data_IF_096343873081
#
_entry.id   IF_096343873081
#
_cell.length_a   1.000
_cell.length_b   1.000
_cell.length_c   1.000
_cell.angle_alpha   90.00
_cell.angle_beta   90.00
_cell.angle_gamma   90.00
#
_symmetry.space_group_name_H-M   'P 1'
#
loop_
_entity.id
_entity.type
_entity.pdbx_description
1 polymer ?
#
# COMPACT_ATOMS: atom_id res chain seq x y z
N UNK A 1 0.42 22.05 -2.66
CA UNK A 1 -0.68 23.34 -2.24
C UNK A 1 -1.84 22.82 -2.24
N UNK A 2 -3.08 23.08 -1.96
CA UNK A 2 -4.27 23.13 -1.88
C UNK A 2 -5.09 24.51 -1.40
N UNK A 3 -5.72 24.36 -2.30
CA UNK A 3 -6.95 25.52 -2.37
C UNK A 3 -7.98 25.50 -1.84
N UNK A 4 -8.49 26.40 -1.17
CA UNK A 4 -9.99 26.80 -0.53
C UNK A 4 -10.62 27.52 -1.42
N UNK A 5 -11.91 26.59 -1.80
CA UNK A 5 -12.40 27.04 -2.83
C UNK A 5 -13.88 27.52 -1.89
N UNK A 6 -14.17 27.52 -0.84
CA UNK A 6 -15.19 27.72 0.17
C UNK A 6 -15.44 29.60 -0.23
N UNK A 7 -16.90 29.36 -1.02
CA UNK A 7 -17.90 30.46 -1.22
C UNK A 7 -18.83 31.00 0.50
N UNK A 8 -19.19 32.16 0.09
CA UNK A 8 -19.31 33.20 1.42
C UNK A 8 -21.13 32.26 1.88
N UNK A 9 -21.44 31.82 0.57
CA UNK A 9 -22.66 31.20 1.13
C UNK A 9 -22.78 29.76 1.92
N UNK A 10 -21.58 29.16 1.41
CA UNK A 10 -21.08 27.95 2.08
C UNK A 10 -20.60 28.29 3.52
N UNK A 11 -20.32 29.70 4.05
CA UNK A 11 -19.66 30.58 5.02
C UNK A 11 -20.70 30.31 5.72
N UNK A 12 -21.46 31.14 5.60
CA UNK A 12 -23.42 31.31 6.13
C UNK A 12 -23.67 30.43 6.75
N UNK A 13 -23.33 28.85 5.58
CA UNK A 13 -24.37 27.54 6.07
C UNK A 13 -23.55 26.74 7.33
N UNK A 14 -22.45 27.86 7.99
CA UNK A 14 -21.72 27.01 9.02
C UNK A 14 -20.67 26.28 8.53
N UNK A 15 -20.19 26.50 7.54
CA UNK A 15 -18.99 25.35 6.55
C UNK A 15 -17.74 25.89 7.55
N UNK A 16 -17.39 26.08 8.19
CA UNK A 16 -15.76 26.86 9.15
C UNK A 16 -14.46 26.46 9.00
N UNK A 17 -14.32 25.72 7.62
CA UNK A 17 -13.43 25.81 6.86
C UNK A 17 -13.43 24.10 6.18
N UNK A 18 -13.05 24.42 4.90
CA UNK A 18 -12.99 23.45 3.86
C UNK A 18 -11.67 22.49 4.81
N UNK A 19 -11.92 21.37 4.01
CA UNK A 19 -10.84 20.29 4.29
C UNK A 19 -9.57 20.47 4.02
N UNK A 20 -8.67 20.88 4.72
CA UNK A 20 -7.69 21.75 4.72
C UNK A 20 -6.55 20.55 5.33
N UNK A 21 -5.20 20.77 4.73
CA UNK A 21 -4.06 19.73 5.12
C UNK A 21 -3.33 20.17 6.18
N UNK A 22 -3.26 19.60 7.01
CA UNK A 22 -2.92 20.24 8.36
C UNK A 22 -0.79 19.51 8.42
N UNK A 23 -0.89 18.95 8.21
CA UNK A 23 0.30 18.44 7.12
C UNK A 23 0.50 16.72 6.55
N UNK A 24 1.68 17.07 5.56
CA UNK A 24 2.12 16.15 4.77
C UNK A 24 3.47 16.50 4.61
N UNK A 25 4.17 14.85 4.76
CA UNK A 25 5.50 14.57 4.44
C UNK A 25 5.47 13.45 3.71
N UNK A 26 6.37 13.54 2.47
CA UNK A 26 6.68 12.32 1.73
C UNK A 26 8.01 12.04 1.35
N UNK A 27 8.76 11.28 2.04
CA UNK A 27 10.51 11.42 1.48
C UNK A 27 10.40 9.47 1.17
N UNK A 28 11.37 9.67 0.31
CA UNK A 28 11.41 8.46 -0.23
C UNK A 28 13.12 8.33 -0.91
N UNK A 29 13.54 7.66 -0.23
CA UNK A 29 14.93 7.31 -1.50
C UNK A 29 15.26 5.87 -2.14
N UNK A 30 15.93 5.33 -2.79
CA UNK A 30 16.82 4.07 -3.41
C UNK A 30 17.82 4.07 -3.84
N UNK A 31 18.83 2.94 -3.51
CA UNK A 31 19.93 2.67 -3.55
C UNK A 31 20.82 1.17 -4.40
N UNK A 32 21.27 1.17 -5.14
CA UNK A 32 21.50 0.18 -5.67
C UNK A 32 22.67 -0.57 -6.87
N UNK A 33 23.23 -1.42 -6.51
CA UNK A 33 24.56 -1.40 -7.23
C UNK A 33 25.10 -2.83 -7.30
N UNK A 34 26.03 -3.03 -8.27
CA UNK A 34 26.51 -4.50 -7.78
C UNK A 34 27.74 -4.53 -6.61
N UNK A 35 27.41 -6.15 -6.03
CA UNK A 35 28.30 -6.05 -4.63
C UNK A 35 29.20 -6.42 -5.05
N UNK A 36 29.41 -7.33 -6.22
CA UNK A 36 30.04 -8.40 -6.49
C UNK A 36 30.32 -8.02 -8.21
N UNK A 37 30.90 -7.36 -8.76
CA UNK A 37 30.77 -7.27 -10.56
C UNK A 37 30.29 -8.77 -11.02
N UNK A 38 29.43 -8.73 -12.10
CA UNK A 38 28.92 -9.92 -12.44
C UNK A 38 28.41 -10.94 -12.27
N UNK A 39 28.03 -11.22 -10.58
CA UNK A 39 27.51 -12.29 -9.65
C UNK A 39 26.28 -11.48 -8.54
N UNK A 40 26.61 -10.84 -8.07
CA UNK A 40 26.02 -10.03 -7.06
C UNK A 40 25.11 -8.47 -7.74
N UNK A 41 24.06 -8.04 -6.94
CA UNK A 41 23.70 -7.06 -6.69
C UNK A 41 22.56 -7.24 -6.01
N UNK A 42 22.24 -5.67 -5.53
CA UNK A 42 21.55 -5.15 -4.33
C UNK A 42 20.66 -4.35 -4.86
N UNK A 43 19.47 -4.10 -4.12
CA UNK A 43 18.41 -2.93 -4.72
C UNK A 43 17.97 -2.74 -3.51
N UNK A 44 17.99 -1.41 -2.67
CA UNK A 44 17.10 -1.27 -1.33
C UNK A 44 16.19 0.32 -1.52
N UNK A 45 15.43 0.10 -1.15
CA UNK A 45 14.00 1.60 -1.01
C UNK A 45 13.51 1.43 -0.51
N UNK A 46 13.65 3.04 0.63
CA UNK A 46 12.63 3.22 1.73
C UNK A 46 11.90 4.46 1.59
N UNK A 47 10.60 4.28 1.97
CA UNK A 47 10.12 5.28 1.90
C UNK A 47 9.01 5.68 3.27
N UNK A 48 8.46 7.06 3.71
CA UNK A 48 8.24 7.47 4.63
C UNK A 48 6.80 8.78 4.25
N UNK A 49 5.44 8.07 4.68
CA UNK A 49 4.65 9.08 4.19
C UNK A 49 3.77 9.22 5.08
N UNK A 50 3.81 10.29 5.68
CA UNK A 50 2.81 11.09 6.99
C UNK A 50 2.21 12.09 6.33
N UNK A 51 0.92 12.10 6.47
CA UNK A 51 -0.24 12.87 6.44
C UNK A 51 -1.35 12.92 7.69
N UNK A 52 -1.46 14.19 7.77
CA UNK A 52 -2.54 14.61 8.55
C UNK A 52 -3.59 15.62 7.49
N UNK A 53 -4.86 15.73 7.85
CA UNK A 53 -6.17 16.43 7.10
C UNK A 53 -7.03 16.90 8.29
N UNK A 54 -7.48 18.01 8.33
CA UNK A 54 -8.82 18.32 8.90
C UNK A 54 -10.00 17.81 8.10
N UNK A 55 -10.78 17.10 9.11
CA UNK A 55 -11.94 17.21 8.91
C UNK A 55 -12.87 18.62 8.59
N UNK A 56 -13.60 19.04 7.54
CA UNK A 56 -14.28 19.60 7.87
C UNK A 56 -15.97 19.66 9.09
N UNK A 57 -16.36 20.67 9.47
CA UNK A 57 -17.75 20.64 10.39
C UNK A 57 -17.40 19.46 11.76
N UNK A 58 -15.90 19.05 11.84
CA UNK A 58 -15.35 18.39 13.28
C UNK A 58 -14.58 18.78 14.41
N UNK A 59 -14.84 18.23 15.35
CA UNK A 59 -14.07 18.93 16.31
C UNK A 59 -13.95 18.30 17.74
N UNK A 60 -12.92 18.30 18.66
CA UNK A 60 -12.57 17.95 19.58
C UNK A 60 -14.15 18.23 20.98
N UNK A 61 -14.23 17.20 21.54
CA UNK A 61 -15.05 16.91 22.89
C UNK A 61 -14.39 17.78 24.03
N UNK A 62 -14.88 19.01 24.18
CA UNK A 62 -14.50 19.59 25.56
C UNK A 62 -14.31 19.18 26.89
N UNK A 63 -15.54 18.50 26.80
CA UNK A 63 -16.41 17.60 28.39
C UNK A 63 -15.67 16.13 27.78
N UNK A 64 -14.41 15.81 27.86
CA UNK A 64 -14.04 14.30 28.11
C UNK A 64 -14.80 13.80 29.49
N UNK A 65 -15.00 12.51 28.99
CA UNK A 65 -15.73 11.41 30.21
C UNK A 65 -16.75 12.07 30.80
N UNK A 66 -17.68 12.85 30.04
CA UNK A 66 -19.36 12.87 30.26
C UNK A 66 -20.04 12.61 29.19
N UNK A 67 -21.71 12.35 29.58
CA UNK A 67 -22.41 11.78 28.33
C UNK A 67 -22.70 12.46 27.44
N UNK A 68 -22.26 13.69 28.19
CA UNK A 68 -22.84 15.19 26.69
C UNK A 68 -21.53 15.76 25.97
N UNK A 69 -21.91 16.07 24.69
CA UNK A 69 -20.70 16.32 23.49
C UNK A 69 -21.38 17.85 23.77
N UNK A 70 -19.56 18.51 23.75
CA UNK A 70 -19.74 20.32 23.85
C UNK A 70 -18.52 20.24 22.35
N UNK A 71 -19.03 20.45 21.29
CA UNK A 71 -17.99 20.80 20.32
C UNK A 71 -16.41 22.08 20.80
N UNK A 72 -15.21 21.60 20.56
CA UNK A 72 -14.53 22.61 20.95
C UNK A 72 -14.23 23.38 19.71
N UNK A 73 -14.39 24.44 19.15
CA UNK A 73 -14.18 25.25 18.20
C UNK A 73 -13.09 25.39 18.31
N UNK A 74 -11.51 25.67 19.02
CA UNK A 74 -10.31 25.82 18.96
C UNK A 74 -9.85 25.14 18.86
N UNK A 75 -10.16 22.81 18.66
CA UNK A 75 -9.94 22.32 17.75
C UNK A 75 -10.30 21.39 17.16
N UNK A 76 -9.90 21.87 16.02
CA UNK A 76 -10.75 21.26 14.46
C UNK A 76 -10.20 19.61 14.43
N UNK A 77 -10.99 18.56 14.49
CA UNK A 77 -10.77 17.07 13.98
C UNK A 77 -9.78 17.02 12.89
N UNK A 78 -8.70 16.22 12.86
CA UNK A 78 -7.71 15.50 12.17
C UNK A 78 -7.53 14.14 12.03
N UNK A 79 -7.54 13.87 10.53
CA UNK A 79 -6.92 12.03 10.53
C UNK A 79 -5.10 12.16 11.06
N UNK A 80 -4.74 11.26 11.23
CA UNK A 80 -3.29 10.74 11.70
C UNK A 80 -2.87 9.69 10.56
N UNK A 81 -2.71 9.53 9.69
CA UNK A 81 -2.33 8.09 8.81
C UNK A 81 -0.42 8.54 8.36
N UNK A 82 0.03 7.45 8.70
CA UNK A 82 1.68 7.31 8.11
C UNK A 82 1.46 5.77 7.26
N UNK A 83 2.29 5.81 6.32
CA UNK A 83 2.66 4.87 5.88
C UNK A 83 4.53 4.71 5.97
N UNK A 84 4.81 3.63 6.10
CA UNK A 84 6.61 3.43 5.97
C UNK A 84 6.46 2.06 5.24
N UNK A 85 7.27 2.25 3.77
CA UNK A 85 8.06 0.78 2.80
C UNK A 85 9.08 0.69 2.95
N UNK A 86 9.59 -0.51 3.04
CA UNK A 86 10.77 -0.74 3.56
C UNK A 86 10.98 -1.77 2.26
N UNK A 87 11.97 -1.94 1.01
CA UNK A 87 11.83 -3.11 0.24
C UNK A 87 13.86 -3.30 0.10
N UNK A 88 13.62 -4.75 -0.39
CA UNK A 88 15.36 -5.53 -0.33
C UNK A 88 15.25 -6.11 -1.35
N UNK A 89 16.41 -5.99 -2.43
CA UNK A 89 15.84 -7.01 -3.89
C UNK A 89 17.97 -7.86 -3.69
N UNK A 90 17.69 -8.85 -4.07
CA UNK A 90 19.13 -9.09 -4.28
C UNK A 90 18.72 -10.15 -5.29
N UNK A 91 19.76 -9.90 -6.36
CA UNK A 91 20.12 -10.75 -7.65
C UNK A 91 21.16 -11.21 -7.54
N UNK A 92 21.67 -12.58 -7.20
CA UNK A 92 22.51 -13.75 -7.42
C UNK A 92 22.75 -14.30 -8.54
N UNK A 93 23.73 -14.14 -9.82
CA UNK A 93 23.85 -15.01 -10.35
C UNK A 93 25.13 -16.14 -10.39
N UNK A 94 24.77 -17.05 -9.70
CA UNK A 94 25.42 -17.97 -9.13
C UNK A 94 26.21 -18.78 -9.64
N UNK A 95 25.96 -19.44 -10.69
CA UNK A 95 26.70 -19.96 -12.07
C UNK A 95 26.34 -19.82 -13.36
N UNK A 96 26.51 -19.86 -14.39
CA UNK A 96 26.58 -19.13 -15.93
C UNK A 96 24.90 -19.02 -15.96
N UNK A 97 24.54 -20.20 -15.87
CA UNK A 97 23.08 -20.46 -16.15
C UNK A 97 22.00 -20.92 -14.86
N UNK A 98 22.70 -20.16 -13.90
CA UNK A 98 22.21 -20.15 -12.44
C UNK A 98 22.07 -18.73 -11.40
N UNK A 99 20.75 -18.26 -11.80
CA UNK A 99 20.30 -16.57 -11.32
C UNK A 99 18.87 -17.18 -10.56
N UNK A 100 19.01 -16.36 -9.24
CA UNK A 100 18.60 -15.97 -8.35
C UNK A 100 18.04 -14.67 -7.76
N UNK A 101 16.77 -14.61 -7.82
CA UNK A 101 16.58 -13.23 -7.28
C UNK A 101 15.10 -13.35 -5.90
N UNK A 102 15.78 -12.60 -5.30
CA UNK A 102 15.38 -12.70 -3.50
C UNK A 102 14.63 -10.82 -3.21
N UNK A 103 13.87 -10.61 -3.07
CA UNK A 103 12.68 -9.66 -2.75
C UNK A 103 12.24 -9.71 -1.49
N UNK A 104 12.22 -8.79 -0.77
CA UNK A 104 11.40 -8.57 0.74
C UNK A 104 11.10 -7.30 0.44
N UNK A 105 9.55 -7.03 0.92
CA UNK A 105 8.60 -5.67 0.55
C UNK A 105 8.13 -5.47 2.35
N UNK A 106 8.30 -4.42 3.22
CA UNK A 106 7.52 -4.30 4.57
C UNK A 106 6.80 -3.12 4.15
N UNK A 107 5.38 -3.18 4.54
CA UNK A 107 4.88 -1.94 4.33
C UNK A 107 4.03 -1.51 5.78
N UNK A 108 4.69 -1.26 6.57
CA UNK A 108 3.66 -1.29 8.21
C UNK A 108 2.95 0.42 7.44
N UNK A 109 1.64 0.26 7.53
CA UNK A 109 0.49 1.34 7.66
C UNK A 109 -0.01 1.52 9.04
N UNK A 110 -0.54 2.33 8.87
CA UNK A 110 -1.33 3.02 10.24
C UNK A 110 -2.78 4.14 9.88
N UNK A 111 -3.51 3.66 9.71
CA UNK A 111 -4.73 4.73 9.76
C UNK A 111 -5.24 4.70 11.54
N UNK A 112 -4.53 6.19 11.88
CA UNK A 112 -4.73 5.90 12.86
C UNK A 112 -5.92 6.30 14.01
N UNK A 113 -6.44 7.26 13.05
CA UNK A 113 -8.08 7.69 12.78
C UNK A 113 -8.67 7.55 12.18
N UNK A 114 -9.44 6.24 12.35
CA UNK A 114 -9.95 5.86 11.35
C UNK A 114 -11.51 6.31 10.76
N UNK A 115 -12.14 6.43 9.45
CA UNK A 115 -13.16 6.44 8.98
C UNK A 115 -13.11 7.93 9.82
N UNK A 116 -12.55 8.78 9.76
CA UNK A 116 -12.73 10.25 9.93
C UNK A 116 -13.15 11.48 9.20
N UNK A 117 -12.01 10.80 8.24
CA UNK A 117 -12.81 11.33 6.69
C UNK A 117 -13.65 10.79 5.78
N UNK A 118 -14.05 9.67 6.06
CA UNK A 118 -15.20 8.96 5.23
C UNK A 118 -16.73 9.07 5.48
N UNK A 119 -17.08 9.73 5.81
CA UNK A 119 -18.54 10.55 5.60
C UNK A 119 -19.37 9.54 4.65
N UNK A 120 -18.87 8.34 4.30
CA UNK A 120 -19.58 7.40 2.91
C UNK A 120 -20.49 6.34 3.67
N UNK A 121 -21.02 6.46 4.32
CA UNK A 121 -21.87 4.94 5.00
C UNK A 121 -23.40 5.07 5.85
N UNK A 122 -23.57 4.24 5.74
CA UNK A 122 -25.22 4.32 6.23
C UNK A 122 -25.46 5.19 8.34
N UNK A 123 -24.46 5.60 8.34
CA UNK A 123 -24.09 6.05 9.63
C UNK A 123 -23.34 7.82 9.36
N UNK A 124 -23.97 8.67 8.38
CA UNK A 124 -23.10 9.69 8.23
C UNK A 124 -23.11 10.76 9.82
N UNK A 125 -22.53 10.33 10.84
CA UNK A 125 -22.19 10.86 12.01
C UNK A 125 -20.59 11.13 12.15
N UNK A 126 -20.44 12.18 12.28
CA UNK A 126 -18.99 13.46 12.70
C UNK A 126 -18.62 12.31 13.78
N UNK A 127 -17.52 11.35 13.89
CA UNK A 127 -17.58 10.95 14.94
C UNK A 127 -16.18 11.73 15.93
N UNK A 128 -16.37 11.83 16.91
CA UNK A 128 -15.14 12.81 17.78
C UNK A 128 -13.97 12.22 17.86
N UNK A 129 -12.86 12.65 17.64
CA UNK A 129 -11.85 12.01 17.37
C UNK A 129 -11.53 10.74 18.06
N UNK A 130 -11.66 11.37 19.43
CA UNK A 130 -11.42 10.35 20.44
C UNK A 130 -11.78 9.45 20.47
N UNK A 131 -13.03 9.12 19.65
CA UNK A 131 -13.91 8.22 19.74
C UNK A 131 -13.37 6.91 18.86
N UNK A 132 -12.95 7.29 17.62
CA UNK A 132 -12.31 7.16 16.25
C UNK A 132 -11.20 5.91 16.86
N UNK A 133 -11.38 4.39 15.82
CA UNK A 133 -10.27 3.49 15.92
C UNK A 133 -9.22 3.57 15.27
N UNK A 134 -8.68 2.89 15.87
CA UNK A 134 -7.23 2.78 15.48
C UNK A 134 -6.75 1.86 14.38
N UNK A 135 -6.48 1.87 12.94
CA UNK A 135 -6.22 0.58 12.42
C UNK A 135 -4.69 0.70 11.78
N UNK A 136 -3.78 -0.58 12.98
CA UNK A 136 -2.70 -0.48 12.35
C UNK A 136 -2.47 -1.64 11.43
N UNK A 137 -1.81 -1.51 10.50
CA UNK A 137 -1.19 -2.81 9.90
C UNK A 137 -0.11 -3.14 9.76
N UNK A 138 0.72 -3.88 10.95
CA UNK A 138 1.68 -3.89 11.42
C UNK A 138 1.57 -5.67 11.89
N UNK A 139 2.33 -6.77 11.27
CA UNK A 139 3.78 -6.38 10.55
C UNK A 139 2.56 -6.59 9.17
N UNK A 140 3.25 -6.21 8.07
CA UNK A 140 2.48 -6.83 6.21
C UNK A 140 4.04 -6.85 5.60
N UNK A 141 4.40 -7.79 5.11
CA UNK A 141 5.64 -8.15 4.31
C UNK A 141 5.16 -9.13 3.27
N UNK A 142 6.18 -9.13 2.04
CA UNK A 142 5.68 -9.67 1.11
C UNK A 142 7.27 -9.94 0.37
N UNK A 143 8.08 -11.28 0.86
CA UNK A 143 8.81 -11.82 0.34
C UNK A 143 8.70 -12.65 -0.99
N UNK A 144 9.49 -12.82 -1.92
CA UNK A 144 8.67 -13.22 -3.27
C UNK A 144 10.71 -13.97 -3.55
N UNK A 145 10.70 -15.25 -4.00
CA UNK A 145 12.15 -16.27 -4.63
C UNK A 145 11.76 -16.09 -5.87
N UNK A 146 13.00 -15.65 -7.14
CA UNK A 146 12.31 -16.32 -8.75
C UNK A 146 13.91 -16.87 -8.35
N UNK A 147 13.90 -17.93 -9.35
CA UNK A 147 14.99 -19.31 -9.51
C UNK A 147 14.74 -19.06 -11.10
N UNK A 148 15.97 -19.24 -11.90
CA UNK A 148 16.00 -18.92 -13.19
C UNK A 148 16.85 -20.34 -13.24
N UNK A 149 17.03 -21.12 -14.67
CA UNK A 149 17.88 -22.04 -15.10
C UNK A 149 17.60 -22.54 -16.29
N UNK A 150 18.27 -21.68 -17.54
CA UNK A 150 18.46 -22.34 -18.84
C UNK A 150 19.30 -23.70 -18.98
N UNK A 151 18.68 -24.91 -19.07
CA UNK A 151 19.12 -26.04 -19.03
C UNK A 151 19.94 -26.28 -20.14
N UNK A 152 19.02 -26.25 -21.63
CA UNK A 152 19.34 -25.80 -23.08
C UNK A 152 18.89 -24.51 -23.49
N UNK A 153 19.27 -24.51 -24.46
CA UNK A 153 19.28 -22.84 -25.56
C UNK A 153 17.19 -23.09 -25.95
N UNK A 154 16.88 -24.42 -25.45
CA UNK A 154 15.51 -24.53 -26.06
C UNK A 154 14.73 -24.97 -24.59
N UNK A 155 15.33 -25.17 -23.58
CA UNK A 155 14.56 -25.39 -22.18
C UNK A 155 14.98 -24.59 -20.92
N UNK A 156 13.95 -23.88 -20.72
CA UNK A 156 13.88 -23.16 -19.65
C UNK A 156 13.07 -23.63 -18.57
N UNK A 157 13.53 -23.74 -17.10
CA UNK A 157 13.23 -23.73 -15.78
C UNK A 157 13.37 -22.40 -14.94
N UNK A 158 11.97 -22.13 -14.34
CA UNK A 158 11.60 -20.85 -13.93
C UNK A 158 11.13 -21.66 -12.54
N UNK A 159 11.41 -20.97 -11.07
CA UNK A 159 10.56 -21.74 -10.11
C UNK A 159 10.57 -20.02 -9.64
N UNK A 160 9.24 -19.67 -8.98
CA UNK A 160 8.71 -18.40 -8.16
C UNK A 160 8.01 -18.90 -6.91
N UNK A 161 8.04 -18.59 -6.17
CA UNK A 161 7.70 -18.44 -4.64
C UNK A 161 7.53 -16.69 -4.16
N UNK A 162 6.34 -17.00 -3.56
CA UNK A 162 5.76 -15.38 -3.13
C UNK A 162 4.99 -15.81 -1.81
N UNK A 163 4.77 -15.25 -0.72
CA UNK A 163 4.55 -15.22 0.58
C UNK A 163 3.83 -13.54 0.38
N UNK A 164 2.93 -13.27 1.23
CA UNK A 164 2.04 -12.08 1.62
C UNK A 164 1.78 -12.58 2.76
N UNK A 165 1.47 -11.64 3.93
CA UNK A 165 0.90 -11.89 5.82
C UNK A 165 0.88 -10.13 5.68
N UNK A 166 -0.09 -10.16 6.57
CA UNK A 166 -0.97 -9.05 6.95
C UNK A 166 -1.45 -9.55 8.58
N UNK A 167 -1.30 -8.45 8.86
CA UNK A 167 -1.86 -8.34 10.41
C UNK A 167 -2.98 -7.44 10.38
N UNK A 168 -4.27 -8.01 10.44
CA UNK A 168 -5.61 -7.02 10.68
C UNK A 168 -6.64 -8.03 11.73
N UNK A 169 -5.99 -7.96 12.86
CA UNK A 169 -7.33 -8.65 14.11
C UNK A 169 -7.28 -10.25 13.60
N UNK A 170 -6.81 -10.44 12.25
CA UNK A 170 -7.06 -11.99 12.14
C UNK A 170 -5.80 -12.20 10.95
N UNK A 171 -4.80 -13.12 11.32
CA UNK A 171 -3.92 -13.73 10.70
C UNK A 171 -3.98 -14.16 8.84
N UNK A 172 -3.97 -13.58 7.69
CA UNK A 172 -4.04 -14.57 6.81
C UNK A 172 -3.01 -14.52 6.07
N UNK A 173 -2.26 -14.86 5.85
CA UNK A 173 -0.78 -15.41 5.19
C UNK A 173 -1.84 -16.03 4.00
N UNK A 174 -0.90 -15.67 2.85
CA UNK A 174 -1.19 -16.69 1.81
C UNK A 174 0.19 -17.18 1.29
N UNK A 175 0.06 -18.36 0.48
CA UNK A 175 1.13 -18.70 0.06
C UNK A 175 1.21 -19.06 -1.48
N UNK A 176 1.74 -18.54 -2.30
CA UNK A 176 1.77 -18.70 -4.08
C UNK A 176 3.10 -19.58 -4.21
N UNK A 177 3.30 -20.48 -5.30
CA UNK A 177 4.50 -21.08 -5.66
C UNK A 177 4.13 -21.44 -7.12
N UNK A 178 4.59 -21.33 -8.10
CA UNK A 178 4.54 -21.46 -9.35
C UNK A 178 5.81 -22.00 -9.79
N UNK A 179 5.79 -23.31 -10.70
CA UNK A 179 6.96 -23.87 -11.03
C UNK A 179 6.78 -23.70 -13.01
N UNK A 180 7.47 -23.24 -13.43
CA UNK A 180 6.53 -22.94 -15.16
C UNK A 180 8.45 -23.93 -15.70
N UNK A 181 7.96 -24.43 -16.69
CA UNK A 181 9.00 -25.35 -17.54
C UNK A 181 8.71 -25.01 -18.86
N UNK A 182 8.99 -24.13 -19.48
CA UNK A 182 9.14 -24.01 -21.33
C UNK A 182 9.94 -24.92 -22.10
N UNK A 183 9.27 -25.42 -23.09
CA UNK A 183 10.08 -25.98 -24.13
C UNK A 183 10.16 -24.84 -25.19
N UNK A 184 11.02 -24.64 -25.23
CA UNK A 184 11.21 -23.59 -27.03
C UNK A 184 11.31 -24.56 -28.44
N UNK A 185 10.01 -24.83 -28.36
CA UNK A 185 9.60 -25.70 -29.67
C UNK A 185 9.31 -23.85 -30.35
N UNK A 186 10.14 -23.93 -31.69
CA UNK A 186 9.93 -22.44 -32.70
C UNK A 186 7.88 -22.57 -32.64
N UNK A 187 7.52 -21.87 -32.77
CA UNK A 187 6.47 -21.50 -32.57
C UNK A 187 5.45 -22.27 -33.75
N UNK A 188 5.39 -23.64 -33.70
CA UNK A 188 4.21 -24.03 -34.89
C UNK A 188 2.51 -23.27 -34.75
N UNK A 189 2.50 -22.10 -35.49
CA UNK A 189 1.42 -21.72 -35.92
C UNK A 189 0.60 -22.49 -36.16
N UNK A 190 -0.20 -23.56 -34.83
CA UNK A 190 -1.80 -23.88 -35.37
C UNK A 190 -2.53 -23.30 -36.21
N UNK A 191 -2.97 -23.70 -37.70
CA UNK A 191 -4.07 -22.97 -38.03
C UNK A 191 -5.15 -22.76 -36.98
N UNK A 192 -5.82 -21.76 -36.95
CA UNK A 192 -7.73 -22.19 -36.64
C UNK A 192 -7.86 -22.39 -35.40
N UNK A 193 -7.94 -21.92 -34.54
CA UNK A 193 -9.45 -22.03 -33.97
C UNK A 193 -9.88 -20.44 -33.06
N UNK A 194 -10.83 -20.29 -34.06
CA UNK A 194 -11.93 -19.24 -33.76
C UNK A 194 -12.26 -19.74 -32.26
N UNK A 195 -12.60 -19.20 -31.40
CA UNK A 195 -13.52 -19.16 -29.89
C UNK A 195 -14.19 -17.67 -29.42
N UNK A 196 -14.96 -18.06 -29.57
CA UNK A 196 -16.36 -16.74 -29.79
C UNK A 196 -16.14 -15.75 -28.12
N UNK A 197 -15.77 -14.57 -28.60
CA UNK A 197 -16.30 -13.37 -27.84
C UNK A 197 -17.77 -14.08 -26.65
N UNK A 198 -18.07 -13.99 -25.94
CA UNK A 198 -19.11 -13.69 -25.40
C UNK A 198 -18.91 -12.69 -23.91
N UNK A 199 -19.75 -11.49 -24.53
CA UNK A 199 -19.63 -10.09 -24.08
C UNK A 199 -21.22 -10.16 -22.60
N UNK A 200 -20.75 -10.61 -21.57
CA UNK A 200 -21.87 -10.00 -20.60
C UNK A 200 -22.56 -8.68 -20.46
N UNK A 201 -24.04 -8.66 -20.73
CA UNK A 201 -24.70 -7.34 -21.04
C UNK A 201 -25.29 -7.46 -18.94
#
# INVERSE_FOLDING_TARGET
MSSDNATDELRARGLSGAPSIKSYYDVGGGLGGPVKRDKLWFFGAGRVEDRAIYQAGNYYNKRQGTLFYEPDLSRRAYNHDYSKDASLRLTWQAAEKHKIVASDTQHPSCQCVFAILETTGATNQLRAPEAAAEHHYDPQYMPVLTYTYPVTNKLLVEVNGSMNSYHRGALATRYCMTIAITSGSPCLTLPGRTTSRSAWT
#
